data_IF_444136257120
#
_entry.id   IF_444136257120
#
_cell.length_a   1.000
_cell.length_b   1.000
_cell.length_c   1.000
_cell.angle_alpha   90.00
_cell.angle_beta   90.00
_cell.angle_gamma   90.00
#
_symmetry.space_group_name_H-M   'P 1'
#
loop_
_entity.id
_entity.type
_entity.pdbx_description
1 polymer ?
#
# COMPACT_ATOMS: atom_id res chain seq x y z
N UNK A 1 10.63 -95.23 4.94
CA UNK A 1 10.79 -93.91 5.56
C UNK A 1 10.69 -92.39 4.58
N UNK A 2 9.31 -91.95 4.92
CA UNK A 2 8.97 -90.55 4.04
C UNK A 2 9.48 -89.68 4.97
N UNK A 3 10.14 -88.54 3.99
CA UNK A 3 10.05 -87.25 4.70
C UNK A 3 8.73 -86.26 3.94
N UNK A 4 7.85 -85.83 4.42
CA UNK A 4 6.95 -85.16 4.17
C UNK A 4 7.67 -83.22 4.01
N UNK A 5 7.67 -82.89 2.80
CA UNK A 5 7.82 -81.33 2.55
C UNK A 5 6.61 -80.51 2.95
N UNK A 6 6.91 -79.76 3.34
CA UNK A 6 5.83 -79.09 4.57
C UNK A 6 6.10 -77.74 2.89
N UNK A 7 5.04 -77.25 2.48
CA UNK A 7 4.42 -75.75 1.46
C UNK A 7 4.29 -74.18 2.55
N UNK A 8 5.41 -73.96 2.31
CA UNK A 8 5.31 -72.38 3.11
C UNK A 8 4.66 -71.33 2.33
N UNK A 9 3.22 -70.63 2.70
CA UNK A 9 2.44 -70.56 1.85
C UNK A 9 3.39 -68.48 2.39
N UNK A 10 4.02 -68.38 1.16
CA UNK A 10 4.15 -66.65 1.73
C UNK A 10 3.40 -65.98 1.19
N UNK A 11 2.82 -65.15 2.44
CA UNK A 11 1.26 -63.98 2.32
C UNK A 11 2.44 -62.99 1.95
N UNK A 12 2.32 -62.41 0.32
CA UNK A 12 2.45 -60.95 0.08
C UNK A 12 2.04 -59.97 0.67
N UNK A 13 2.54 -59.11 1.22
CA UNK A 13 2.11 -57.79 1.60
C UNK A 13 2.09 -56.54 0.44
N UNK A 14 1.12 -56.64 0.20
CA UNK A 14 1.18 -55.28 -0.90
C UNK A 14 0.81 -54.35 0.69
N UNK A 15 2.24 -53.28 -0.07
CA UNK A 15 2.60 -52.14 0.24
C UNK A 15 1.79 -51.25 -0.17
N UNK A 16 -0.02 -50.77 -0.20
CA UNK A 16 -0.24 -49.31 -0.47
C UNK A 16 0.67 -48.10 -0.41
N UNK A 17 1.67 -47.45 -1.29
CA UNK A 17 1.85 -46.48 -0.62
C UNK A 17 0.80 -45.55 -1.31
N UNK A 18 0.01 -44.52 -0.45
CA UNK A 18 -0.66 -43.97 -0.32
C UNK A 18 -0.42 -42.55 -0.54
N UNK A 19 -0.23 -42.02 -2.02
CA UNK A 19 0.77 -40.68 -2.22
C UNK A 19 -0.38 -39.47 -2.01
N UNK A 20 0.13 -39.15 -0.89
CA UNK A 20 -0.72 -37.72 -0.11
C UNK A 20 -0.48 -36.45 -1.07
N UNK A 21 -1.12 -36.15 -2.34
CA UNK A 21 -1.17 -34.95 -3.29
C UNK A 21 -1.50 -33.96 -2.57
N UNK A 22 -0.37 -33.30 -1.20
CA UNK A 22 -0.66 -31.79 -0.37
C UNK A 22 -1.10 -30.66 -1.74
N UNK A 23 -1.97 -30.72 -1.84
CA UNK A 23 -2.73 -29.47 -2.57
C UNK A 23 -2.10 -28.55 -2.12
N UNK A 24 -1.22 -27.85 -2.23
CA UNK A 24 -0.91 -26.00 -2.09
C UNK A 24 -1.66 -25.06 -2.15
N UNK A 25 -2.78 -25.55 -1.85
CA UNK A 25 -4.40 -23.98 -1.90
C UNK A 25 -3.03 -22.88 -1.27
N UNK A 26 -2.28 -22.02 -2.37
CA UNK A 26 -2.49 -20.50 -1.85
C UNK A 26 -3.36 -19.99 -1.65
N UNK A 27 -3.73 -20.26 -0.34
CA UNK A 27 -4.30 -19.09 0.37
C UNK A 27 -4.39 -17.67 -0.15
N UNK A 28 -5.28 -16.97 -0.92
CA UNK A 28 -4.88 -15.69 -1.30
C UNK A 28 -5.42 -15.08 -0.33
N UNK A 29 -4.66 -13.88 1.08
CA UNK A 29 -4.89 -13.59 2.13
C UNK A 29 -5.87 -13.14 1.57
N UNK A 30 -7.38 -13.10 2.20
CA UNK A 30 -8.07 -11.90 1.83
C UNK A 30 -8.06 -11.47 3.10
N UNK A 31 -7.62 -9.74 2.73
CA UNK A 31 -7.61 -8.38 3.68
C UNK A 31 -9.01 -8.87 4.70
N UNK A 32 -8.48 -8.62 6.07
CA UNK A 32 -9.50 -8.82 7.25
C UNK A 32 -10.84 -7.29 6.20
N UNK A 33 -12.03 -7.93 6.84
CA UNK A 33 -12.80 -6.59 6.30
C UNK A 33 -12.47 -5.17 7.30
N UNK A 34 -12.22 -5.10 8.36
CA UNK A 34 -11.73 -4.06 8.75
C UNK A 34 -10.62 -3.32 7.81
N UNK A 35 -9.77 -3.81 7.55
CA UNK A 35 -8.67 -3.39 7.06
C UNK A 35 -8.92 -3.03 5.24
N UNK A 36 -9.46 -3.87 4.65
CA UNK A 36 -10.03 -3.21 3.43
C UNK A 36 -11.18 -2.53 3.79
N UNK A 37 -11.79 -2.00 4.79
CA UNK A 37 -12.32 -0.53 4.93
C UNK A 37 -11.52 0.91 4.86
N UNK A 38 -10.65 0.17 6.03
CA UNK A 38 -9.20 1.33 6.27
C UNK A 38 -8.47 1.66 5.21
N UNK A 39 -8.32 0.89 3.72
CA UNK A 39 -7.49 0.94 2.84
C UNK A 39 -8.36 1.91 2.03
N UNK A 40 -9.72 1.34 1.97
CA UNK A 40 -10.92 2.32 1.21
C UNK A 40 -11.00 3.60 1.72
N UNK A 41 -10.97 3.80 2.93
CA UNK A 41 -11.34 4.72 3.58
C UNK A 41 -9.84 5.89 3.44
N UNK A 42 -8.46 5.39 3.38
CA UNK A 42 -7.56 5.77 3.36
C UNK A 42 -7.43 6.00 1.51
N UNK A 43 -7.99 5.57 0.23
CA UNK A 43 -7.90 6.42 -0.89
C UNK A 43 -8.82 7.45 -0.58
N UNK A 44 -10.07 7.78 0.01
CA UNK A 44 -10.69 8.68 -0.19
C UNK A 44 -10.08 9.95 0.36
N UNK A 45 -9.57 9.77 1.93
CA UNK A 45 -8.40 10.58 2.19
C UNK A 45 -7.16 11.09 0.83
N UNK A 46 -6.59 9.91 1.21
CA UNK A 46 -5.40 10.24 -0.72
C UNK A 46 -5.92 11.40 -1.47
N UNK A 47 -7.68 11.36 -2.00
CA UNK A 47 -7.95 11.09 -3.31
C UNK A 47 -9.14 12.80 -2.80
N UNK A 48 -9.69 12.62 -1.94
CA UNK A 48 -11.02 14.01 -1.98
C UNK A 48 -10.42 14.44 -0.31
N UNK A 49 -9.90 14.32 0.70
CA UNK A 49 -9.67 15.28 1.86
C UNK A 49 -8.27 15.64 2.02
N UNK A 50 -7.52 15.18 1.69
CA UNK A 50 -6.13 16.00 2.04
C UNK A 50 -5.29 15.93 0.26
N UNK A 51 -6.28 15.54 -0.67
CA UNK A 51 -6.30 15.93 -2.19
C UNK A 51 -4.89 15.61 -2.64
N UNK A 52 -4.03 15.24 -2.21
CA UNK A 52 -2.79 14.24 -2.27
C UNK A 52 -2.43 14.33 -3.93
N UNK A 53 -3.64 13.52 -4.42
CA UNK A 53 -3.82 13.22 -5.56
C UNK A 53 -3.17 14.66 -6.67
N UNK A 54 -3.67 15.59 -6.47
CA UNK A 54 -2.88 16.58 -6.82
C UNK A 54 -1.78 17.22 -7.18
N UNK A 55 -0.65 16.54 -6.61
CA UNK A 55 0.68 16.49 -6.46
C UNK A 55 1.40 15.11 -6.95
N UNK A 56 1.20 13.90 -6.33
CA UNK A 56 1.26 13.00 -6.33
C UNK A 56 0.78 11.90 -7.57
N UNK A 57 -0.51 12.47 -7.97
CA UNK A 57 -1.53 12.02 -9.11
C UNK A 57 -2.30 11.13 -8.40
N UNK A 58 -3.34 10.29 -9.37
CA UNK A 58 -4.07 9.63 -9.19
C UNK A 58 -3.63 7.71 -8.57
N UNK A 59 -2.38 7.85 -9.54
CA UNK A 59 -1.55 6.40 -9.60
C UNK A 59 -0.28 6.63 -8.37
N UNK A 60 -0.28 7.92 -7.74
CA UNK A 60 0.71 8.07 -6.86
C UNK A 60 2.21 7.98 -7.52
N UNK A 61 2.38 7.93 -8.95
CA UNK A 61 3.30 7.74 -9.89
C UNK A 61 4.54 9.35 -9.19
N UNK A 62 3.72 10.74 -9.12
CA UNK A 62 4.51 11.76 -9.03
C UNK A 62 4.78 12.27 -10.37
N UNK A 63 6.07 13.27 -10.20
CA UNK A 63 6.21 14.21 -11.25
C UNK A 63 5.33 14.96 -11.70
N UNK A 64 4.82 15.48 -12.52
CA UNK A 64 3.98 16.92 -12.81
C UNK A 64 2.54 16.72 -12.39
N UNK A 65 2.31 16.85 -11.12
CA UNK A 65 0.60 16.91 -11.06
C UNK A 65 0.05 18.21 -10.95
N UNK A 66 -0.94 18.33 -10.91
CA UNK A 66 -1.77 19.95 -11.02
C UNK A 66 -1.40 20.35 -10.01
N UNK A 67 -1.25 20.28 -8.80
CA UNK A 67 -0.48 20.76 -7.74
C UNK A 67 0.82 21.24 -7.84
N UNK A 68 2.07 20.93 -8.19
CA UNK A 68 3.01 20.76 -8.89
C UNK A 68 4.23 19.63 -8.72
N UNK A 69 5.31 19.79 -8.61
CA UNK A 69 6.04 18.48 -8.74
C UNK A 69 5.99 17.83 -7.36
N UNK A 70 6.39 16.36 -7.32
CA UNK A 70 6.26 15.60 -6.19
C UNK A 70 6.78 14.08 -6.88
N UNK A 71 7.74 13.51 -5.89
CA UNK A 71 8.51 12.43 -6.10
C UNK A 71 7.30 11.04 -6.00
N UNK A 72 7.75 10.04 -6.68
CA UNK A 72 6.50 8.92 -7.22
C UNK A 72 6.80 8.57 -5.47
N UNK A 73 5.70 8.14 -5.04
CA UNK A 73 4.97 7.29 -3.77
C UNK A 73 5.35 6.00 -4.29
N UNK A 74 5.27 5.33 -5.88
CA UNK A 74 5.48 4.04 -6.10
C UNK A 74 7.20 3.39 -5.97
N UNK A 75 7.80 4.57 -5.73
CA UNK A 75 9.16 4.30 -6.03
C UNK A 75 9.89 4.50 -4.43
N UNK A 76 8.97 4.80 -3.08
CA UNK A 76 9.36 5.57 -1.89
C UNK A 76 10.11 4.03 -1.70
N UNK A 77 11.25 4.23 -0.80
CA UNK A 77 11.89 3.83 0.13
C UNK A 77 11.33 3.69 1.93
N UNK A 78 10.67 4.73 1.58
CA UNK A 78 10.26 5.09 3.14
C UNK A 78 9.33 4.35 3.97
N UNK A 79 9.45 4.01 5.15
CA UNK A 79 8.87 2.89 6.07
C UNK A 79 7.39 3.54 6.40
N UNK A 80 6.43 2.53 6.81
CA UNK A 80 5.05 3.29 6.54
C UNK A 80 4.98 4.15 8.06
N UNK A 81 5.68 4.03 9.19
CA UNK A 81 6.17 4.91 9.98
C UNK A 81 7.10 6.46 9.61
N UNK A 82 7.75 6.05 8.60
CA UNK A 82 8.21 7.21 8.50
C UNK A 82 7.80 7.95 7.00
N UNK A 83 6.47 7.48 6.61
CA UNK A 83 5.32 8.18 5.60
C UNK A 83 4.56 8.42 6.38
N UNK A 84 3.73 8.04 7.24
CA UNK A 84 3.20 9.11 8.51
C UNK A 84 3.58 10.29 9.05
N UNK A 85 5.10 9.95 9.45
CA UNK A 85 5.46 11.86 10.14
C UNK A 85 5.12 12.51 8.84
N UNK A 86 5.73 12.42 7.69
CA UNK A 86 5.85 13.39 6.13
C UNK A 86 4.82 13.90 6.17
N UNK A 87 3.40 12.58 6.25
CA UNK A 87 2.06 13.32 6.10
C UNK A 87 1.63 14.13 6.67
N UNK A 88 2.07 13.85 8.30
CA UNK A 88 1.65 15.04 9.84
C UNK A 88 2.51 16.18 9.55
N UNK A 89 3.82 16.10 9.00
CA UNK A 89 4.90 17.23 9.58
C UNK A 89 4.85 17.44 7.88
N UNK A 90 4.81 17.60 6.88
CA UNK A 90 4.98 17.90 5.36
C UNK A 90 7.01 17.76 5.27
N UNK A 91 7.10 18.44 4.00
CA UNK A 91 8.55 18.28 3.95
C UNK A 91 9.50 19.60 4.11
N UNK A 92 10.13 20.10 4.96
CA UNK A 92 10.27 21.63 5.08
C UNK A 92 11.38 21.62 4.01
N UNK A 93 11.84 23.11 3.62
CA UNK A 93 11.65 23.58 2.30
C UNK A 93 11.19 22.88 0.70
N UNK A 94 10.18 22.18 1.23
CA UNK A 94 9.15 22.17 -0.18
C UNK A 94 7.95 22.75 -0.19
N UNK A 95 7.01 21.98 -0.84
CA UNK A 95 6.13 22.31 -1.41
C UNK A 95 5.02 21.09 -0.84
N UNK A 96 5.61 20.20 -0.37
CA UNK A 96 4.37 19.12 0.43
C UNK A 96 3.93 19.83 1.82
N UNK A 97 2.59 19.91 1.80
CA UNK A 97 1.93 20.33 3.42
C UNK A 97 1.84 19.46 4.55
N UNK A 98 1.83 20.03 5.44
CA UNK A 98 1.69 19.63 6.73
C UNK A 98 0.06 19.63 7.01
N UNK A 99 -0.04 18.08 7.55
CA UNK A 99 -1.70 17.72 8.02
C UNK A 99 -1.99 17.69 9.28
N UNK A 100 -0.58 17.82 10.15
CA UNK A 100 -1.19 17.77 11.71
C UNK A 100 -1.28 19.39 11.75
N UNK A 101 -2.00 19.41 12.71
CA UNK A 101 -2.80 20.88 13.05
C UNK A 101 -1.45 21.73 14.11
N UNK A 102 -0.69 20.94 15.24
CA UNK A 102 0.26 21.13 15.88
C UNK A 102 1.38 21.08 15.44
N UNK A 103 1.80 21.01 14.04
CA UNK A 103 2.64 20.37 13.20
C UNK A 103 3.91 22.04 13.57
N UNK A 104 4.69 21.62 14.30
CA UNK A 104 6.18 22.63 14.33
C UNK A 104 5.59 23.68 15.55
N UNK A 105 4.48 23.64 16.18
CA UNK A 105 3.98 24.38 17.36
C UNK A 105 5.15 24.14 18.72
N UNK A 106 5.66 22.45 18.51
CA UNK A 106 6.55 22.09 19.45
C UNK A 106 7.46 20.98 18.76
N UNK A 107 8.84 20.26 19.17
CA UNK A 107 9.23 19.78 18.29
C UNK A 107 8.94 17.99 17.86
N UNK A 108 7.51 18.06 17.80
CA UNK A 108 6.66 16.99 17.92
C UNK A 108 7.10 16.34 15.97
N UNK A 109 7.91 17.38 14.94
CA UNK A 109 7.77 17.19 13.58
C UNK A 109 9.45 17.39 13.50
N UNK A 110 10.07 15.99 13.44
CA UNK A 110 11.55 16.27 13.26
C UNK A 110 12.43 17.12 13.97
N UNK A 111 11.98 17.26 15.45
CA UNK A 111 12.93 17.82 16.27
C UNK A 111 13.12 19.38 16.20
N UNK A 112 12.07 19.93 15.05
CA UNK A 112 11.98 21.23 14.96
C UNK A 112 10.56 22.37 15.38
N UNK A 113 10.88 23.26 15.45
CA UNK A 113 10.03 24.28 15.76
C UNK A 113 9.53 25.41 14.47
N UNK A 114 8.82 26.06 14.28
CA UNK A 114 8.59 26.56 13.24
C UNK A 114 9.32 27.95 13.39
N UNK A 115 10.41 28.29 14.32
CA UNK A 115 11.46 29.38 14.37
C UNK A 115 12.61 28.39 14.08
N UNK A 116 12.88 27.29 14.27
CA UNK A 116 13.92 26.59 13.27
C UNK A 116 14.09 26.70 11.86
N UNK A 117 12.82 26.56 11.53
CA UNK A 117 12.66 26.38 10.16
C UNK A 117 12.33 28.02 8.87
N UNK A 118 11.58 28.59 9.79
CA UNK A 118 11.73 30.07 9.34
C UNK A 118 11.27 29.96 7.53
N UNK A 119 12.22 30.51 6.79
CA UNK A 119 11.67 30.33 5.35
C UNK A 119 10.91 28.81 4.64
N UNK A 120 11.97 28.19 5.35
CA UNK A 120 11.66 26.77 4.98
C UNK A 120 10.81 25.77 5.89
N UNK A 121 9.53 26.80 6.44
CA UNK A 121 8.44 25.98 6.84
C UNK A 121 7.38 25.48 5.98
N UNK A 122 7.01 24.12 5.55
CA UNK A 122 6.44 23.54 4.89
C UNK A 122 4.94 24.43 4.77
N UNK A 123 3.66 24.62 3.65
CA UNK A 123 2.72 24.95 3.88
C UNK A 123 2.15 24.28 4.86
N UNK A 124 0.83 24.60 4.63
CA UNK A 124 -0.07 24.21 5.69
C UNK A 124 -0.67 23.31 4.81
N UNK A 125 -1.37 22.00 4.76
CA UNK A 125 -2.35 21.26 4.55
C UNK A 125 -3.97 22.25 4.31
N UNK A 126 -4.40 21.62 2.98
CA UNK A 126 -6.01 22.13 3.09
C UNK A 126 -6.79 21.73 4.13
N UNK A 127 -6.34 20.85 4.43
CA UNK A 127 -7.83 19.77 5.82
C UNK A 127 -6.41 19.71 6.60
N UNK A 128 -6.62 19.44 7.89
CA UNK A 128 -5.65 18.58 8.89
C UNK A 128 -6.37 17.49 9.41
N UNK A 129 -5.45 16.94 9.18
CA UNK A 129 -6.33 15.42 9.58
C UNK A 129 -5.74 15.06 10.97
N UNK A 130 -6.54 13.72 11.02
CA UNK A 130 -6.49 13.00 12.50
C UNK A 130 -5.78 11.74 12.27
N UNK A 131 -4.90 11.38 13.44
CA UNK A 131 -4.38 10.21 13.51
C UNK A 131 -4.57 8.75 12.64
N UNK A 132 -6.12 8.33 12.69
CA UNK A 132 -7.15 7.49 11.89
C UNK A 132 -6.47 8.14 10.34
N UNK A 133 -7.17 8.80 10.05
CA UNK A 133 -6.73 9.36 8.81
C UNK A 133 -5.40 9.26 7.93
N UNK A 134 -4.53 9.67 8.71
CA UNK A 134 -2.89 9.63 8.31
C UNK A 134 -2.74 8.04 8.40
N UNK A 135 -3.46 7.28 9.49
CA UNK A 135 -2.93 5.94 9.16
C UNK A 135 -3.89 5.35 7.65
N UNK A 136 -4.68 5.72 7.54
CA UNK A 136 -5.57 4.92 6.87
C UNK A 136 -4.59 5.43 5.17
N UNK A 137 -4.49 6.73 4.72
CA UNK A 137 -3.77 6.98 3.57
C UNK A 137 -2.62 6.07 4.01
N UNK A 138 -1.95 6.08 4.56
CA UNK A 138 -0.56 4.95 4.59
C UNK A 138 -0.78 4.20 4.15
N UNK A 139 -1.34 3.48 4.51
CA UNK A 139 -1.88 1.45 4.90
C UNK A 139 -2.89 1.92 3.14
N UNK A 140 -3.40 2.86 2.58
CA UNK A 140 -3.82 2.62 1.45
C UNK A 140 -2.35 2.50 0.43
N UNK A 141 -1.52 3.43 0.45
CA UNK A 141 -0.64 4.03 -0.52
C UNK A 141 0.42 2.64 -0.23
N UNK A 142 0.67 2.10 1.05
CA UNK A 142 1.65 0.48 0.73
C UNK A 142 0.83 -0.19 0.51
N UNK A 143 -0.62 -0.51 0.31
CA UNK A 143 -1.61 -1.86 -0.07
C UNK A 143 -1.76 -1.41 -1.77
N UNK A 144 -1.66 -0.64 -2.13
CA UNK A 144 -1.84 0.12 -3.62
C UNK A 144 -0.94 0.49 -4.73
N UNK A 145 -0.22 1.06 -3.87
CA UNK A 145 1.38 2.22 -4.89
C UNK A 145 2.44 1.42 -4.09
N UNK A 146 2.91 2.12 -3.43
CA UNK A 146 4.61 1.14 -3.10
C UNK A 146 5.07 -0.15 -3.64
N UNK A 147 5.57 0.76 -3.97
CA UNK A 147 6.76 -1.15 -4.57
C UNK A 147 5.91 -1.67 -6.10
N UNK A 148 4.87 -1.58 -6.44
CA UNK A 148 3.79 -1.66 -7.52
C UNK A 148 4.47 -1.30 -8.87
N UNK A 149 5.76 -0.67 -9.20
CA UNK A 149 5.79 -0.58 -10.43
C UNK A 149 4.86 0.75 -11.08
N UNK A 150 5.20 0.95 -12.40
CA UNK A 150 3.81 1.12 -13.41
C UNK A 150 2.50 0.93 -13.09
N UNK A 151 1.49 1.98 -13.50
CA UNK A 151 0.04 1.37 -12.68
C UNK A 151 -0.66 1.11 -14.09
N UNK A 152 -1.44 0.33 -13.62
CA UNK A 152 -2.69 -0.28 -14.50
C UNK A 152 -3.63 -0.11 -14.81
N UNK A 153 -4.29 -0.25 -16.13
CA UNK A 153 -5.41 0.05 -15.98
C UNK A 153 -6.40 -0.34 -15.35
N UNK A 154 -6.86 -1.66 -14.61
CA UNK A 154 -6.91 -2.38 -13.24
C UNK A 154 -7.08 -1.16 -12.18
N UNK A 155 -5.55 -0.90 -11.96
CA UNK A 155 -6.08 0.14 -11.03
C UNK A 155 -6.02 1.38 -10.78
N UNK A 156 -6.62 1.73 -12.29
CA UNK A 156 -7.21 3.12 -12.22
C UNK A 156 -9.04 3.17 -12.29
N UNK A 157 -9.39 1.74 -12.60
CA UNK A 157 -10.51 1.70 -12.89
C UNK A 157 -11.22 1.57 -11.60
N UNK A 158 -10.42 0.70 -10.59
CA UNK A 158 -10.21 0.29 -8.85
C UNK A 158 -10.37 2.25 -8.48
N UNK A 159 -9.30 3.16 -8.34
CA UNK A 159 -9.53 4.01 -8.08
C UNK A 159 -10.18 5.04 -8.59
N UNK A 160 -10.92 5.61 -9.36
CA UNK A 160 -11.75 5.84 -9.75
C UNK A 160 -13.46 5.26 -9.91
N UNK A 161 -13.45 3.75 -9.85
CA UNK A 161 -14.82 3.41 -9.76
C UNK A 161 -15.09 3.09 -10.44
N UNK A 162 -14.97 3.83 -11.88
CA UNK A 162 -15.74 3.46 -13.11
C UNK A 162 -14.61 3.35 -14.10
N UNK A 163 -14.91 3.14 -15.36
CA UNK A 163 -13.85 3.39 -16.40
C UNK A 163 -14.11 4.79 -16.84
N UNK A 164 -12.97 5.39 -16.84
CA UNK A 164 -13.04 6.88 -16.93
C UNK A 164 -11.82 7.46 -17.94
N UNK A 165 -12.38 8.62 -18.41
CA UNK A 165 -11.17 8.77 -19.76
C UNK A 165 -9.27 9.13 -19.19
N UNK A 166 -10.00 9.21 -17.86
CA UNK A 166 -7.90 9.37 -17.41
C UNK A 166 -7.49 7.26 -17.62
N UNK A 167 -8.41 6.39 -17.63
CA UNK A 167 -8.19 5.29 -17.87
C UNK A 167 -7.42 5.00 -19.33
N UNK A 168 -8.18 5.58 -20.78
CA UNK A 168 -7.63 4.99 -21.65
C UNK A 168 -6.40 5.21 -22.26
N UNK A 169 -5.45 6.08 -21.95
CA UNK A 169 -4.08 5.45 -22.14
C UNK A 169 -3.73 4.32 -22.03
N UNK A 170 -4.46 3.38 -20.62
CA UNK A 170 -3.85 2.38 -20.19
C UNK A 170 -4.38 1.26 -20.89
N UNK A 171 -5.37 1.60 -21.78
CA UNK A 171 -6.03 0.36 -22.46
C UNK A 171 -4.94 -0.48 -23.54
N UNK A 172 -4.46 0.52 -24.15
CA UNK A 172 -4.11 0.23 -25.40
C UNK A 172 -1.76 -0.73 -25.11
N UNK A 173 -1.87 -0.84 -23.58
CA UNK A 173 -0.63 -1.18 -23.58
C UNK A 173 -0.55 -2.45 -22.95
N UNK A 174 -1.27 -3.40 -23.92
CA UNK A 174 -1.90 -4.79 -23.49
C UNK A 174 -0.94 -5.54 -24.85
#
# INVERSE_FOLDING_TARGET
>A
MGLRAGRIIGAGAAIFIAALAASSARAQATLAPEEARTIEYGKEVFKTKATCQFCHKWDASGDQGYGGNALSLRKTQLTPAQMAEVVKCGRPGTGMPYHDRFAYTDKRCYGMTRDDLGKDMPPAGNEFLQAREIDAVVKYLFAKAVGRGASTYEECVDFWGSDTRECEPMKEKK
#
